data_IF_102600076033
#
_entry.id   IF_102600076033
#
_cell.length_a   1.000
_cell.length_b   1.000
_cell.length_c   1.000
_cell.angle_alpha   90.00
_cell.angle_beta   90.00
_cell.angle_gamma   90.00
#
_symmetry.space_group_name_H-M   'P 1'
#
loop_
_entity.id
_entity.type
_entity.pdbx_description
1 polymer ?
#
# COMPACT_ATOMS: atom_id res chain seq x y z
N UNK A 1 24.62 48.30 -24.08
CA UNK A 1 24.42 46.72 -24.89
C UNK A 1 24.90 46.01 -24.39
N UNK A 2 25.76 46.29 -23.67
CA UNK A 2 26.69 44.77 -22.53
C UNK A 2 25.74 44.86 -21.79
N UNK A 3 25.16 45.76 -20.75
CA UNK A 3 24.51 45.88 -19.74
C UNK A 3 23.65 44.84 -19.40
N UNK A 4 23.26 44.10 -20.45
CA UNK A 4 21.68 43.61 -20.35
C UNK A 4 22.51 41.90 -20.54
N UNK A 5 23.64 41.87 -20.93
CA UNK A 5 24.32 40.76 -20.75
C UNK A 5 24.83 39.99 -19.31
N UNK A 6 25.64 41.42 -18.62
CA UNK A 6 25.85 41.27 -17.48
C UNK A 6 25.01 41.43 -16.39
N UNK A 7 23.92 41.89 -16.62
CA UNK A 7 22.72 41.34 -15.61
C UNK A 7 22.00 39.90 -15.91
N UNK A 8 22.14 39.38 -17.67
CA UNK A 8 21.37 38.37 -17.33
C UNK A 8 22.62 37.57 -17.35
N UNK A 9 23.71 37.46 -16.94
CA UNK A 9 24.96 36.44 -16.06
C UNK A 9 25.04 36.41 -15.10
N UNK A 10 24.56 37.83 -14.04
CA UNK A 10 24.45 37.98 -12.68
C UNK A 10 23.24 37.36 -12.22
N UNK A 11 22.26 37.24 -13.41
CA UNK A 11 21.05 36.42 -12.34
C UNK A 11 21.45 34.93 -12.46
N UNK A 12 21.89 34.40 -13.66
CA UNK A 12 22.07 33.26 -13.67
C UNK A 12 23.27 32.67 -12.73
N UNK A 13 24.53 33.57 -12.18
CA UNK A 13 25.54 32.91 -11.22
C UNK A 13 24.25 32.78 -9.83
N UNK A 14 23.63 33.89 -9.30
CA UNK A 14 22.87 33.53 -8.01
C UNK A 14 21.95 32.29 -8.45
N UNK A 15 21.22 32.17 -9.71
CA UNK A 15 20.55 31.18 -9.52
C UNK A 15 21.06 29.46 -9.69
N UNK A 16 22.47 29.71 -10.02
CA UNK A 16 23.11 28.82 -10.00
C UNK A 16 23.87 28.25 -8.18
N UNK A 17 24.12 29.31 -7.96
CA UNK A 17 24.29 29.67 -6.09
C UNK A 17 23.32 28.83 -5.20
N UNK A 18 21.81 29.47 -5.73
CA UNK A 18 20.67 29.10 -4.88
C UNK A 18 20.38 27.43 -5.33
N UNK A 19 20.56 26.92 -6.20
CA UNK A 19 20.77 25.51 -6.64
C UNK A 19 21.82 25.02 -5.66
N UNK A 20 22.84 24.93 -5.87
CA UNK A 20 23.91 24.30 -5.32
C UNK A 20 23.51 24.36 -3.87
N UNK A 21 23.29 25.45 -3.29
CA UNK A 21 23.01 25.86 -1.69
C UNK A 21 22.17 24.57 -1.57
N UNK A 22 20.97 24.49 -2.48
CA UNK A 22 19.45 24.06 -1.92
C UNK A 22 20.19 22.24 -2.21
N UNK A 23 21.16 21.85 -2.78
CA UNK A 23 21.61 20.46 -3.25
C UNK A 23 22.22 20.24 -2.19
N UNK A 24 23.19 21.01 -1.69
CA UNK A 24 24.11 20.31 -0.41
C UNK A 24 23.06 20.42 0.63
N UNK A 25 22.17 21.40 1.31
CA UNK A 25 20.95 21.21 1.72
C UNK A 25 20.27 19.68 1.52
N UNK A 26 20.07 19.50 1.14
CA UNK A 26 19.64 18.68 1.15
C UNK A 26 20.15 16.91 0.82
N UNK A 27 21.44 17.22 0.71
CA UNK A 27 22.53 16.04 1.02
C UNK A 27 22.91 15.67 2.34
N UNK A 28 22.99 16.84 2.84
CA UNK A 28 22.96 17.05 4.34
C UNK A 28 22.03 16.36 5.48
N UNK A 29 20.80 16.44 4.72
CA UNK A 29 19.51 16.23 5.55
C UNK A 29 19.35 14.59 5.00
N UNK A 30 20.21 14.56 3.94
CA UNK A 30 19.93 12.59 3.62
C UNK A 30 21.07 12.13 4.20
N UNK A 31 22.03 12.58 5.72
CA UNK A 31 23.42 12.02 5.92
C UNK A 31 24.29 12.18 5.27
N UNK A 32 24.35 12.85 3.79
CA UNK A 32 25.37 12.56 3.16
C UNK A 32 26.46 14.11 3.36
N UNK A 33 28.21 13.92 2.86
CA UNK A 33 28.75 14.86 3.17
C UNK A 33 28.83 15.72 4.23
N UNK A 34 28.29 15.12 5.55
CA UNK A 34 28.36 15.26 7.10
C UNK A 34 29.89 15.70 7.37
N UNK A 35 30.83 15.30 6.80
CA UNK A 35 32.63 15.46 7.15
C UNK A 35 32.64 16.81 7.30
N UNK A 36 32.32 17.52 5.98
CA UNK A 36 32.63 19.22 5.97
C UNK A 36 31.64 20.05 6.86
N UNK A 37 30.63 19.84 7.99
CA UNK A 37 29.71 20.31 8.90
C UNK A 37 30.84 20.39 10.09
N UNK A 38 30.64 21.53 10.73
CA UNK A 38 31.27 21.20 12.46
C UNK A 38 30.03 20.97 13.26
N UNK A 39 30.40 20.36 14.67
CA UNK A 39 29.80 19.61 15.39
C UNK A 39 28.39 20.83 15.87
N UNK A 40 28.79 22.54 16.09
CA UNK A 40 27.22 22.90 16.19
C UNK A 40 26.40 22.22 14.86
N UNK A 41 27.00 22.58 13.36
CA UNK A 41 26.18 22.55 12.43
C UNK A 41 25.45 20.75 12.38
N UNK A 42 26.19 20.13 12.74
CA UNK A 42 25.40 18.91 12.60
C UNK A 42 24.58 18.52 14.24
N UNK A 43 24.17 19.27 15.13
CA UNK A 43 23.66 19.12 15.98
C UNK A 43 22.31 20.41 15.79
N UNK A 44 22.70 21.29 14.63
CA UNK A 44 21.40 21.70 14.07
C UNK A 44 20.81 21.04 13.40
N UNK A 45 21.49 20.14 12.83
CA UNK A 45 21.02 19.40 11.09
C UNK A 45 20.37 18.46 11.94
N UNK A 46 20.43 17.38 13.11
CA UNK A 46 19.98 16.92 13.60
C UNK A 46 18.63 16.89 14.95
N UNK A 47 18.23 18.29 15.04
CA UNK A 47 17.60 18.95 15.65
C UNK A 47 16.32 19.50 14.07
N UNK A 48 16.52 19.66 13.18
CA UNK A 48 15.71 20.01 12.05
C UNK A 48 15.36 18.83 11.82
N UNK A 49 15.99 17.35 11.49
CA UNK A 49 15.47 16.14 11.08
C UNK A 49 14.32 15.74 12.19
N UNK A 50 14.29 15.70 13.43
CA UNK A 50 14.03 15.30 14.53
C UNK A 50 12.49 15.89 14.87
N UNK A 51 12.67 17.44 14.48
CA UNK A 51 11.35 18.11 14.29
C UNK A 51 10.58 18.00 12.91
N UNK A 52 11.26 17.48 12.30
CA UNK A 52 10.36 16.89 10.81
C UNK A 52 10.50 15.70 10.87
N UNK A 53 10.71 14.61 11.32
CA UNK A 53 10.34 13.20 11.85
C UNK A 53 9.08 13.16 12.45
N UNK A 54 9.03 14.09 13.79
CA UNK A 54 7.69 14.98 14.81
C UNK A 54 6.69 14.80 13.78
N UNK A 55 6.99 16.25 13.48
CA UNK A 55 5.68 16.78 12.28
C UNK A 55 5.04 15.93 11.42
N UNK A 56 5.82 14.68 10.69
CA UNK A 56 5.29 13.72 9.59
C UNK A 56 4.75 12.62 10.64
N UNK A 57 5.17 11.78 11.84
CA UNK A 57 4.58 11.17 12.59
C UNK A 57 3.12 11.84 13.13
N UNK A 58 2.90 12.93 13.40
CA UNK A 58 1.86 13.58 14.16
C UNK A 58 0.82 13.53 12.83
N UNK A 59 1.18 14.31 11.87
CA UNK A 59 0.44 14.26 10.47
C UNK A 59 -0.34 12.81 10.08
N UNK A 60 1.09 11.56 10.13
CA UNK A 60 -0.03 11.02 9.88
C UNK A 60 -0.69 9.87 10.52
N UNK A 61 -0.60 10.06 12.20
CA UNK A 61 -1.21 9.69 13.30
C UNK A 61 -2.88 10.41 13.35
N UNK A 62 -3.23 11.72 13.18
CA UNK A 62 -4.01 12.75 13.11
C UNK A 62 -5.01 11.90 11.48
N UNK A 63 -4.09 11.88 10.26
CA UNK A 63 -4.66 11.27 9.20
C UNK A 63 -5.93 9.75 9.52
N UNK A 64 -4.59 9.24 10.49
CA UNK A 64 -5.21 7.38 10.57
C UNK A 64 -6.70 7.96 11.79
N UNK A 65 -6.79 8.72 12.26
CA UNK A 65 -7.28 8.71 13.53
C UNK A 65 -8.87 9.94 12.54
N UNK A 66 -8.26 10.69 11.62
CA UNK A 66 -9.96 11.36 10.58
C UNK A 66 -10.39 9.81 10.16
N UNK A 67 -9.69 9.08 9.36
CA UNK A 67 -10.58 7.87 8.94
C UNK A 67 -10.54 7.05 9.26
N UNK A 68 -10.39 6.18 10.93
CA UNK A 68 -11.39 6.09 11.66
C UNK A 68 -12.68 6.76 12.47
N UNK A 69 -12.26 7.53 12.34
CA UNK A 69 -13.85 8.18 12.78
C UNK A 69 -14.87 8.20 11.61
N UNK A 70 -14.10 8.22 10.49
CA UNK A 70 -14.81 8.25 9.17
C UNK A 70 -15.60 7.04 8.97
N UNK A 71 -14.89 5.94 9.25
CA UNK A 71 -14.99 4.18 9.08
C UNK A 71 -16.28 3.99 10.07
N UNK A 72 -16.20 4.30 11.41
CA UNK A 72 -16.89 4.38 12.58
C UNK A 72 -18.47 5.09 12.48
N UNK A 73 -18.13 6.32 11.53
CA UNK A 73 -19.78 6.75 11.20
C UNK A 73 -20.52 6.30 10.27
N UNK A 74 -19.76 5.56 9.16
CA UNK A 74 -20.14 5.16 8.25
C UNK A 74 -20.52 3.45 8.91
N UNK A 75 -20.15 3.18 9.75
CA UNK A 75 -20.94 1.78 10.58
C UNK A 75 -21.65 2.35 11.30
N UNK A 76 -22.24 3.19 12.09
CA UNK A 76 -23.05 3.57 12.73
C UNK A 76 -24.18 3.67 11.90
N UNK A 77 -24.25 4.57 10.75
CA UNK A 77 -25.21 4.65 9.51
C UNK A 77 -25.55 3.25 9.37
N UNK A 78 -24.08 2.17 8.66
CA UNK A 78 -25.15 1.28 8.13
C UNK A 78 -25.68 0.48 9.12
N UNK A 79 -25.47 0.26 10.22
CA UNK A 79 -26.43 -0.42 11.49
C UNK A 79 -27.93 0.44 11.42
N UNK A 80 -27.75 1.43 11.91
CA UNK A 80 -29.22 2.29 11.64
C UNK A 80 -29.61 1.70 10.69
N UNK A 81 -29.67 1.67 9.33
CA UNK A 81 -30.35 1.19 8.46
C UNK A 81 -30.91 -0.24 8.18
N UNK A 82 -30.13 -1.00 9.07
CA UNK A 82 -30.30 -2.62 9.21
C UNK A 82 -31.49 -2.53 10.40
N UNK A 83 -31.08 -1.87 11.34
CA UNK A 83 -31.96 -1.48 12.41
C UNK A 83 -33.69 -1.45 11.89
N UNK A 84 -33.43 -0.41 10.90
CA UNK A 84 -34.56 0.35 10.32
C UNK A 84 -35.61 -0.40 9.57
N UNK A 85 -34.36 -1.37 8.68
CA UNK A 85 -35.32 -2.51 7.93
C UNK A 85 -36.08 -3.89 8.76
N UNK A 86 -34.96 -3.77 9.64
CA UNK A 86 -35.77 -4.92 10.18
C UNK A 86 -36.90 -4.76 11.18
N UNK A 87 -36.97 -3.51 11.44
CA UNK A 87 -38.55 -3.13 12.13
C UNK A 87 -39.83 -3.05 11.11
N UNK A 88 -39.42 -3.22 9.88
CA UNK A 88 -40.48 -2.66 8.72
C UNK A 88 -41.12 -4.20 8.45
N UNK A 89 -40.78 -5.69 8.78
CA UNK A 89 -41.18 -6.71 8.71
C UNK A 89 -42.82 -7.29 9.60
N UNK A 90 -43.77 -7.16 9.46
CA UNK A 90 -45.31 -7.27 10.15
C UNK A 90 -45.03 -8.89 9.38
N UNK A 91 -44.74 -9.81 10.02
CA UNK A 91 -44.88 -11.09 10.19
C UNK A 91 -46.93 -11.49 9.10
N UNK A 92 -46.68 -11.90 8.59
CA UNK A 92 -47.59 -12.93 7.54
C UNK A 92 -47.47 -14.53 7.28
N UNK A 93 -47.67 -15.57 8.49
CA UNK A 93 -46.66 -16.34 8.44
C UNK A 93 -47.80 -17.80 7.94
N UNK A 94 -46.53 -18.86 8.35
CA UNK A 94 -47.24 -20.15 7.47
C UNK A 94 -47.83 -20.35 6.16
N UNK A 95 -46.71 -21.15 5.43
CA UNK A 95 -47.58 -22.59 5.07
C UNK A 95 -45.98 -23.38 5.34
N UNK A 96 -46.00 -24.39 5.55
CA UNK A 96 -45.17 -25.63 5.75
C UNK A 96 -46.15 -26.57 4.88
N UNK A 97 -45.70 -26.71 3.73
CA UNK A 97 -45.78 -28.11 3.13
C UNK A 97 -44.82 -28.19 2.35
N UNK A 98 -43.58 -29.44 2.35
CA UNK A 98 -43.09 -30.10 1.75
C UNK A 98 -44.09 -31.48 1.14
N UNK A 99 -44.61 -31.70 -0.14
CA UNK A 99 -44.15 -32.95 -0.16
C UNK A 99 -43.58 -33.70 -1.88
N UNK A 100 -42.56 -34.63 -1.44
CA UNK A 100 -42.43 -35.52 -2.93
C UNK A 100 -41.75 -35.09 -3.94
N UNK A 101 -40.36 -35.24 -3.54
CA UNK A 101 -39.23 -35.59 -4.36
C UNK A 101 -39.52 -37.12 -5.18
N UNK A 102 -40.49 -37.46 -6.32
CA UNK A 102 -40.46 -38.72 -6.51
C UNK A 102 -39.03 -38.99 -7.34
N UNK A 103 -38.50 -40.11 -7.75
CA UNK A 103 -37.51 -40.90 -8.06
C UNK A 103 -38.26 -41.46 -9.53
N UNK A 104 -38.05 -41.19 -10.41
CA UNK A 104 -38.37 -41.87 -11.70
C UNK A 104 -37.28 -41.85 -12.78
N UNK A 105 -36.85 -42.21 -13.58
CA UNK A 105 -35.15 -42.75 -14.16
C UNK A 105 -35.53 -42.74 -15.42
N UNK A 106 -34.28 -42.56 -16.11
CA UNK A 106 -33.83 -42.49 -17.09
C UNK A 106 -34.98 -41.89 -18.93
N UNK A 107 -34.50 -41.00 -19.30
CA UNK A 107 -34.21 -40.96 -20.87
C UNK A 107 -33.35 -39.82 -21.16
N UNK A 108 -31.83 -40.59 -22.31
CA UNK A 108 -31.25 -39.36 -23.07
C UNK A 108 -32.24 -38.71 -24.08
N UNK A 109 -31.91 -37.45 -24.46
CA UNK A 109 -31.83 -37.08 -25.39
C UNK A 109 -31.12 -35.32 -25.33
N UNK A 110 -29.70 -35.27 -26.35
CA UNK A 110 -28.95 -34.47 -26.42
C UNK A 110 -29.96 -33.41 -27.12
N UNK A 111 -29.02 -32.31 -27.76
CA UNK A 111 -27.69 -31.70 -28.45
C UNK A 111 -28.05 -30.00 -28.12
N UNK A 112 -27.22 -28.69 -27.75
CA UNK A 112 -25.56 -28.90 -27.39
C UNK A 112 -25.16 -28.02 -26.42
N UNK A 113 -23.97 -27.75 -25.70
CA UNK A 113 -22.86 -26.53 -25.22
C UNK A 113 -22.97 -25.95 -26.14
N UNK A 114 -22.33 -24.55 -26.49
CA UNK A 114 -21.66 -23.65 -27.16
C UNK A 114 -20.76 -22.99 -26.40
N UNK A 115 -19.19 -23.42 -26.66
CA UNK A 115 -18.44 -22.30 -25.81
C UNK A 115 -18.19 -21.51 -26.36
N UNK A 116 -18.50 -19.86 -25.64
CA UNK A 116 -17.41 -18.89 -26.23
C UNK A 116 -15.46 -19.46 -26.35
N UNK A 117 -15.15 -18.99 -27.59
CA UNK A 117 -13.68 -18.99 -27.86
C UNK A 117 -13.22 -18.16 -26.63
N UNK A 118 -11.91 -18.51 -26.26
CA UNK A 118 -10.94 -17.38 -25.64
C UNK A 118 -9.80 -16.81 -26.58
N UNK A 119 -9.61 -15.42 -26.57
CA UNK A 119 -8.06 -15.17 -26.91
C UNK A 119 -7.59 -15.56 -26.12
N UNK A 120 -6.78 -15.87 -26.85
CA UNK A 120 -5.12 -16.64 -26.13
C UNK A 120 -4.05 -15.37 -25.85
N UNK A 121 -3.80 -14.71 -24.88
CA UNK A 121 -3.20 -13.93 -24.64
C UNK A 121 -2.11 -14.08 -23.36
N UNK A 122 -0.82 -14.29 -22.78
CA UNK A 122 -0.68 -15.05 -21.76
C UNK A 122 -0.31 -13.94 -21.26
N UNK A 123 -0.47 -13.97 -19.75
CA UNK A 123 -0.07 -13.53 -18.46
C UNK A 123 0.03 -14.91 -16.86
N UNK A 124 0.51 -14.63 -16.04
CA UNK A 124 0.60 -15.63 -15.42
C UNK A 124 -0.31 -15.43 -14.01
N UNK A 125 -1.26 -16.12 -13.90
CA UNK A 125 -2.27 -15.97 -12.54
C UNK A 125 -1.56 -15.90 -11.47
N UNK A 126 -1.83 -14.63 -10.39
CA UNK A 126 -1.36 -14.52 -9.25
C UNK A 126 -1.91 -15.03 -8.00
N UNK A 127 -1.36 -16.24 -7.71
CA UNK A 127 -2.30 -17.59 -6.64
C UNK A 127 -2.24 -16.71 -5.60
N UNK A 128 -3.62 -16.68 -4.88
CA UNK A 128 -3.92 -16.08 -3.45
C UNK A 128 -3.79 -16.81 -2.81
N UNK A 129 -2.57 -17.08 -1.65
CA UNK A 129 -2.11 -17.05 -0.25
C UNK A 129 -1.70 -16.17 0.50
N UNK A 130 -2.08 -15.81 1.65
CA UNK A 130 -1.97 -15.09 2.46
C UNK A 130 -0.75 -15.68 3.61
N UNK A 131 0.43 -15.88 3.37
CA UNK A 131 1.57 -16.22 4.37
C UNK A 131 1.89 -14.97 4.86
N UNK A 132 2.20 -14.63 6.22
CA UNK A 132 2.76 -13.53 6.41
C UNK A 132 3.56 -14.22 7.64
N UNK A 133 4.96 -14.14 6.40
CA UNK A 133 6.21 -14.52 6.73
C UNK A 133 6.80 -13.29 7.67
N UNK A 134 6.82 -13.40 9.26
CA UNK A 134 7.66 -12.76 9.58
C UNK A 134 9.18 -13.20 10.03
N UNK A 135 10.09 -12.40 9.39
CA UNK A 135 11.60 -12.77 10.06
C UNK A 135 12.39 -12.70 8.62
N UNK A 136 13.56 -11.99 8.89
CA UNK A 136 14.84 -12.15 7.91
C UNK A 136 14.96 -12.22 6.71
N UNK A 137 15.40 -11.77 5.89
CA UNK A 137 15.50 -12.57 4.33
C UNK A 137 16.83 -13.50 4.30
N UNK A 138 16.56 -14.54 4.24
CA UNK A 138 17.68 -15.67 3.54
C UNK A 138 18.21 -15.66 2.90
N UNK A 139 19.34 -15.28 2.83
CA UNK A 139 19.97 -15.44 1.79
C UNK A 139 20.51 -16.59 0.77
N UNK A 140 20.43 -16.58 -0.56
CA UNK A 140 19.79 -18.11 -1.22
C UNK A 140 21.50 -18.71 -1.58
N UNK A 141 21.59 -19.77 -0.44
CA UNK A 141 22.81 -20.36 -1.16
C UNK A 141 21.97 -21.31 -2.32
N UNK A 142 23.09 -21.34 -3.40
CA UNK A 142 23.16 -22.35 -4.42
C UNK A 142 22.55 -23.82 -4.23
N UNK A 143 22.02 -24.19 -4.66
CA UNK A 143 21.47 -26.08 -3.67
C UNK A 143 22.87 -26.75 -4.85
N UNK A 144 23.40 -27.41 -4.00
CA UNK A 144 24.58 -28.57 -4.07
C UNK A 144 24.21 -29.14 -3.04
N UNK A 145 23.62 -30.35 -3.10
CA UNK A 145 23.73 -31.60 -1.83
C UNK A 145 25.18 -32.15 -1.59
N UNK A 146 25.38 -32.72 -0.60
CA UNK A 146 26.30 -33.55 0.59
C UNK A 146 25.97 -33.35 2.06
N UNK A 147 25.53 -34.71 2.50
CA UNK A 147 25.31 -34.70 3.66
C UNK A 147 26.22 -34.70 4.81
N UNK A 148 25.57 -34.02 5.42
CA UNK A 148 26.46 -33.21 7.18
C UNK A 148 26.87 -34.40 7.72
N UNK A 149 27.88 -35.09 7.73
CA UNK A 149 29.13 -35.33 9.18
C UNK A 149 29.68 -35.12 9.18
N UNK A 150 30.72 -34.75 10.22
CA UNK A 150 31.96 -35.26 11.14
C UNK A 150 31.79 -33.96 11.87
N UNK A 151 32.03 -33.76 13.17
CA UNK A 151 32.05 -33.16 14.25
C UNK A 151 33.35 -33.62 14.82
N UNK A 152 34.68 -32.70 15.38
CA UNK A 152 35.22 -32.90 16.42
C UNK A 152 36.32 -32.01 16.15
#
# INVERSE_FOLDING_TARGET
>A
MGDNNDYMSREVMKLRQQLEHSQHTQRHMLGEDLTVLSVPDLLQLEQQLDVGVSRVRQRKSQLLLEEIEELRRKLVDAKGIADAAARGVPGLGSNLQSPNARSESAATQSVPQVYPLQPNLRDPQPTSQPSLQLGYPVSHLPSTGAPLYMLK
#
